data_IF_231777479277
#
_entry.id   IF_231777479277
#
_cell.length_a   1.000
_cell.length_b   1.000
_cell.length_c   1.000
_cell.angle_alpha   90.00
_cell.angle_beta   90.00
_cell.angle_gamma   90.00
#
_symmetry.space_group_name_H-M   'P 1'
#
loop_
_entity.id
_entity.type
_entity.pdbx_description
1 polymer ?
#
# COMPACT_ATOMS: atom_id res chain seq x y z
N UNK A 1 -2.15 -3.25 -25.38
CA UNK A 1 -3.20 -4.07 -24.99
C UNK A 1 -3.81 -2.88 -23.54
N UNK A 2 -4.96 -2.62 -23.97
CA UNK A 2 -6.20 -1.75 -23.31
C UNK A 2 -6.92 -2.45 -22.48
N UNK A 3 -6.29 -2.34 -20.54
CA UNK A 3 -7.07 -2.97 -19.73
C UNK A 3 -8.72 -2.57 -19.51
N UNK A 4 -9.42 -3.37 -20.06
CA UNK A 4 -10.84 -2.89 -19.93
C UNK A 4 -10.85 -2.69 -18.26
N UNK A 5 -11.12 -1.92 -17.95
CA UNK A 5 -11.75 -1.32 -16.46
C UNK A 5 -12.91 -1.80 -16.00
N UNK A 6 -13.00 -2.75 -15.33
CA UNK A 6 -14.51 -3.34 -14.91
C UNK A 6 -14.97 -2.71 -13.37
N UNK A 7 -15.74 -1.88 -13.58
CA UNK A 7 -15.96 -1.02 -12.36
C UNK A 7 -16.97 -2.23 -11.40
N UNK A 8 -15.92 -2.71 -10.55
CA UNK A 8 -17.06 -3.50 -9.39
C UNK A 8 -17.64 -3.00 -8.27
N UNK A 9 -18.61 -3.55 -8.44
CA UNK A 9 -19.52 -3.17 -7.11
C UNK A 9 -18.77 -3.27 -6.21
N UNK A 10 -18.28 -2.42 -4.87
CA UNK A 10 -17.60 -3.01 -3.80
C UNK A 10 -19.25 -3.34 -2.98
N UNK A 11 -19.18 -4.05 -2.23
CA UNK A 11 -20.57 -5.12 -1.31
C UNK A 11 -20.23 -3.58 0.12
N UNK A 12 -21.62 -2.96 0.17
CA UNK A 12 -21.90 -2.09 1.05
C UNK A 12 -21.22 -2.28 2.62
N UNK A 13 -20.74 -3.13 3.26
CA UNK A 13 -19.94 -3.76 4.50
C UNK A 13 -18.68 -3.36 4.12
N UNK A 14 -18.18 -3.42 2.62
CA UNK A 14 -16.42 -2.76 2.57
C UNK A 14 -16.79 -1.39 2.65
N UNK A 15 -17.51 -0.93 1.78
CA UNK A 15 -17.78 0.61 1.74
C UNK A 15 -16.77 1.77 2.69
N UNK A 16 -17.40 0.77 3.77
CA UNK A 16 -17.24 1.59 5.14
C UNK A 16 -16.34 1.35 6.03
N UNK A 17 -14.99 0.15 5.32
CA UNK A 17 -13.82 0.00 6.03
C UNK A 17 -13.03 1.45 5.25
N UNK A 18 -12.40 1.96 6.42
CA UNK A 18 -11.32 2.66 6.77
C UNK A 18 -10.16 2.20 5.98
N UNK A 19 -10.25 2.91 4.78
CA UNK A 19 -9.09 2.71 3.95
C UNK A 19 -8.11 4.22 4.07
N UNK A 20 -8.46 5.08 5.11
CA UNK A 20 -7.29 6.36 4.96
C UNK A 20 -5.82 5.80 5.62
N UNK A 21 -5.95 4.91 6.70
CA UNK A 21 -4.30 4.17 6.95
C UNK A 21 -3.20 3.91 5.59
N UNK A 22 -4.11 3.13 4.23
CA UNK A 22 -3.56 3.15 3.18
C UNK A 22 -2.88 4.49 2.50
N UNK A 23 -4.16 5.22 2.45
CA UNK A 23 -3.65 6.40 1.57
C UNK A 23 -2.67 7.20 2.60
N UNK A 24 -2.30 7.40 3.98
CA UNK A 24 -1.09 7.68 4.08
C UNK A 24 0.05 6.98 4.54
N UNK A 25 0.17 5.52 4.02
CA UNK A 25 1.30 4.77 3.64
C UNK A 25 1.83 5.15 2.42
N UNK A 26 0.93 5.35 1.59
CA UNK A 26 1.31 6.06 0.28
C UNK A 26 1.47 7.03 0.30
N UNK A 27 1.26 8.28 0.65
CA UNK A 27 1.77 9.61 0.85
C UNK A 27 3.38 8.98 1.50
N UNK A 28 3.25 8.34 2.92
CA UNK A 28 5.03 8.07 3.18
C UNK A 28 5.39 7.12 1.98
N UNK A 29 5.35 6.38 1.35
CA UNK A 29 6.13 5.70 0.37
C UNK A 29 6.55 6.62 -0.59
N UNK A 30 5.72 7.79 -1.37
CA UNK A 30 6.44 8.73 -1.96
C UNK A 30 7.32 9.90 -1.72
N UNK A 31 7.30 9.63 -0.21
CA UNK A 31 8.41 10.80 0.84
C UNK A 31 9.73 9.77 0.62
N UNK A 32 9.45 8.98 0.97
CA UNK A 32 10.41 7.47 0.91
C UNK A 32 11.78 7.33 -0.52
N UNK A 33 10.39 7.60 -1.53
CA UNK A 33 11.07 7.61 -3.05
C UNK A 33 11.93 9.23 -3.21
N UNK A 34 11.40 9.82 -2.78
CA UNK A 34 12.68 11.18 -2.71
C UNK A 34 13.84 10.82 -1.55
N UNK A 35 13.49 10.54 -0.78
CA UNK A 35 14.60 10.24 -0.08
C UNK A 35 15.48 8.99 -0.21
N UNK A 36 15.31 8.28 -1.17
CA UNK A 36 15.72 7.58 -1.71
C UNK A 36 16.50 7.54 -2.93
N UNK A 37 15.45 8.53 -3.43
CA UNK A 37 16.75 9.51 -4.91
C UNK A 37 17.66 10.45 -4.02
N UNK A 38 18.16 10.78 -3.35
CA UNK A 38 18.50 11.78 -2.46
C UNK A 38 19.97 11.11 -2.36
N UNK A 39 19.68 9.57 -1.84
CA UNK A 39 20.63 8.74 -0.77
C UNK A 39 21.29 8.35 -1.96
N UNK A 40 20.97 7.73 -3.20
CA UNK A 40 21.65 7.70 -4.45
C UNK A 40 22.54 8.96 -5.07
N UNK A 41 22.04 9.87 -4.83
CA UNK A 41 22.69 11.41 -5.63
C UNK A 41 23.95 11.62 -4.32
N UNK A 42 23.63 11.09 -3.25
CA UNK A 42 24.95 11.35 -2.39
C UNK A 42 25.92 10.19 -2.36
N UNK A 43 26.05 9.46 -3.00
CA UNK A 43 26.20 7.60 -3.84
C UNK A 43 26.20 6.55 -2.58
N UNK A 44 25.01 7.08 -1.80
CA UNK A 44 24.85 6.03 -0.46
C UNK A 44 23.63 5.08 -1.12
N UNK A 45 24.07 4.16 -2.41
CA UNK A 45 23.35 3.05 -2.96
C UNK A 45 22.40 2.07 -2.09
N UNK A 46 23.32 1.31 -1.24
CA UNK A 46 22.72 0.87 -0.62
C UNK A 46 22.20 0.62 0.24
N UNK A 47 22.02 1.97 1.61
CA UNK A 47 20.77 3.20 1.88
C UNK A 47 19.83 3.19 1.15
N UNK A 48 20.21 3.68 -0.16
CA UNK A 48 18.47 3.72 -0.55
C UNK A 48 18.07 2.19 -1.24
N UNK A 49 18.84 1.34 -1.41
CA UNK A 49 17.97 -0.07 -1.62
C UNK A 49 17.63 -0.50 -0.57
N UNK A 50 18.40 -0.28 0.83
CA UNK A 50 17.77 -1.02 1.51
C UNK A 50 16.30 0.02 2.48
N UNK A 51 16.05 0.90 2.12
CA UNK A 51 14.95 2.08 2.37
C UNK A 51 13.60 1.39 1.06
N UNK A 52 14.66 1.19 0.20
CA UNK A 52 13.21 0.65 -0.89
C UNK A 52 12.38 -0.62 -0.57
N UNK A 53 13.39 -1.64 -0.08
CA UNK A 53 13.29 -2.37 0.00
C UNK A 53 12.12 -2.74 1.80
N UNK A 54 12.53 -2.06 2.89
CA UNK A 54 12.25 -2.28 4.02
C UNK A 54 10.62 -1.55 3.65
N UNK A 55 10.58 -0.57 2.44
CA UNK A 55 8.98 -0.19 2.66
C UNK A 55 7.91 -0.93 2.23
N UNK A 56 8.46 -1.56 0.71
CA UNK A 56 7.86 -2.65 -0.03
C UNK A 56 7.61 -3.56 0.92
N UNK A 57 8.49 -3.99 2.00
CA UNK A 57 7.93 -5.35 2.95
C UNK A 57 7.16 -4.68 3.85
N UNK A 58 6.82 -3.73 4.58
CA UNK A 58 6.04 -2.65 5.21
C UNK A 58 4.52 -2.71 4.55
N UNK A 59 4.65 -2.01 3.44
CA UNK A 59 3.51 -1.82 2.83
C UNK A 59 3.04 -2.85 2.36
N UNK A 60 3.17 -4.01 1.82
CA UNK A 60 2.88 -5.63 1.73
C UNK A 60 2.23 -6.07 3.04
N UNK A 61 2.86 -5.95 3.84
CA UNK A 61 2.27 -6.57 5.05
C UNK A 61 0.81 -6.09 5.77
N UNK A 62 0.35 -4.56 5.40
CA UNK A 62 -0.19 -3.96 5.60
C UNK A 62 -1.55 -4.29 4.92
N UNK A 63 -0.94 -3.77 3.31
CA UNK A 63 -2.25 -4.54 2.41
C UNK A 63 -3.03 -5.32 3.09
N UNK A 64 -1.85 -6.37 2.94
CA UNK A 64 -2.18 -7.96 3.69
C UNK A 64 -3.53 -8.14 4.75
N UNK A 65 -2.82 -7.26 5.84
CA UNK A 65 -3.26 -7.26 6.82
C UNK A 65 -4.88 -6.66 6.80
N UNK A 66 -5.15 -5.81 5.90
CA UNK A 66 -6.23 -4.92 5.45
C UNK A 66 -7.15 -5.43 4.69
N UNK A 67 -6.55 -6.66 3.57
CA UNK A 67 -7.30 -7.24 2.89
C UNK A 67 -8.31 -8.60 4.17
N UNK A 68 -7.13 -9.45 4.84
CA UNK A 68 -7.58 -9.70 5.91
C UNK A 68 -9.03 -9.71 6.49
N UNK A 69 -8.73 -8.18 7.11
CA UNK A 69 -9.83 -7.19 7.81
C UNK A 69 -11.09 -7.49 7.02
N UNK A 70 -10.74 -7.31 5.64
CA UNK A 70 -11.81 -7.16 5.17
C UNK A 70 -12.85 -8.33 4.88
N UNK A 71 -11.82 -9.26 4.53
CA UNK A 71 -12.14 -10.71 4.31
C UNK A 71 -13.30 -11.49 5.56
N UNK A 72 -12.17 -11.12 7.04
CA UNK A 72 -12.83 -11.21 8.36
C UNK A 72 -14.87 -10.06 8.54
N UNK A 73 -14.54 -9.09 8.05
CA UNK A 73 -15.72 -8.31 8.43
C UNK A 73 -16.90 -9.11 7.69
N UNK A 74 -16.86 -9.37 5.76
CA UNK A 74 -17.80 -10.07 5.30
C UNK A 74 -18.16 -11.13 5.38
N UNK A 75 -17.24 -11.99 6.05
CA UNK A 75 -17.82 -13.13 7.13
C UNK A 75 -18.61 -13.06 8.02
N UNK A 76 -18.39 -11.69 8.36
CA UNK A 76 -19.88 -11.97 9.87
C UNK A 76 -21.05 -11.37 9.51
N UNK A 77 -21.28 -10.88 8.52
CA UNK A 77 -22.14 -10.47 7.37
C UNK A 77 -23.27 -11.64 7.05
N UNK A 78 -22.65 -12.60 6.42
CA UNK A 78 -23.02 -13.22 6.23
C UNK A 78 -22.79 -15.22 6.86
#
# INVERSE_FOLDING_TARGET
>A
MSRKVRSVRVPKELETMNLSGIIHECERYLRDLESATLLKQQGNQEAAEALMRARQTDLGKKISKLVWEARVEYGKHH
#
